data_IF_390569816034
#
_entry.id   IF_390569816034
#
_cell.length_a   1.000
_cell.length_b   1.000
_cell.length_c   1.000
_cell.angle_alpha   90.00
_cell.angle_beta   90.00
_cell.angle_gamma   90.00
#
_symmetry.space_group_name_H-M   'P 1'
#
loop_
_entity.id
_entity.type
_entity.pdbx_description
1 polymer ?
#
# COMPACT_ATOMS: atom_id res chain seq x y z
N UNK A 1 -19.36 -9.81 25.40
CA UNK A 1 -18.22 -9.64 26.67
C UNK A 1 -17.26 -10.85 26.67
N UNK A 2 -16.08 -10.94 26.10
CA UNK A 2 -15.32 -12.38 26.02
C UNK A 2 -14.92 -13.32 26.11
N UNK A 3 -14.32 -13.26 25.36
CA UNK A 3 -12.97 -14.35 25.33
C UNK A 3 -13.65 -16.03 25.20
N UNK A 4 -12.87 -16.73 24.36
CA UNK A 4 -11.77 -17.79 23.29
C UNK A 4 -11.45 -18.31 22.43
N UNK A 5 -11.11 -17.59 21.46
CA UNK A 5 -10.77 -17.42 20.37
C UNK A 5 -8.91 -17.68 20.13
N UNK A 6 -8.70 -19.38 20.80
CA UNK A 6 -7.92 -20.05 20.07
C UNK A 6 -7.81 -21.76 20.73
N UNK A 7 -7.90 -22.37 19.82
CA UNK A 7 -7.54 -23.77 20.03
C UNK A 7 -7.83 -24.37 18.43
N UNK A 8 -6.98 -24.89 17.48
CA UNK A 8 -6.87 -25.33 16.70
C UNK A 8 -6.27 -24.68 15.45
N UNK A 9 -4.85 -24.38 15.42
CA UNK A 9 -4.43 -23.99 14.18
C UNK A 9 -4.61 -24.94 12.71
N UNK A 10 -4.84 -24.07 11.98
CA UNK A 10 -5.26 -25.46 10.63
C UNK A 10 -3.56 -25.37 9.99
N UNK A 11 -3.40 -26.55 10.12
CA UNK A 11 -2.20 -26.86 9.57
C UNK A 11 -2.05 -26.88 8.35
N UNK A 12 -1.33 -25.55 7.88
CA UNK A 12 -0.39 -25.53 6.78
C UNK A 12 0.92 -25.31 7.29
N UNK A 13 2.13 -25.82 6.98
CA UNK A 13 3.70 -25.35 7.05
C UNK A 13 3.41 -24.05 5.69
N UNK A 14 3.45 -22.98 6.07
CA UNK A 14 3.45 -21.58 5.38
C UNK A 14 4.49 -21.44 6.07
N UNK A 15 5.89 -21.02 5.36
CA UNK A 15 7.04 -20.40 6.31
C UNK A 15 6.89 -19.17 7.04
N UNK A 16 6.32 -18.91 8.09
CA UNK A 16 5.92 -18.31 9.34
C UNK A 16 7.36 -17.29 9.72
N UNK A 17 7.72 -16.98 8.90
CA UNK A 17 9.11 -16.76 8.65
C UNK A 17 8.94 -14.95 8.24
N UNK A 18 8.49 -13.72 8.98
CA UNK A 18 8.38 -12.67 9.17
C UNK A 18 9.35 -11.86 9.55
N UNK A 19 11.09 -11.93 8.82
CA UNK A 19 12.00 -10.96 9.78
C UNK A 19 11.50 -9.81 10.06
N UNK A 20 11.17 -8.78 8.59
CA UNK A 20 10.59 -7.76 8.63
C UNK A 20 9.18 -6.98 10.12
N UNK A 21 8.51 -7.77 10.17
CA UNK A 21 7.53 -7.94 11.10
C UNK A 21 7.94 -8.19 12.70
N UNK A 22 8.86 -8.90 12.70
CA UNK A 22 9.67 -9.01 14.22
C UNK A 22 10.55 -7.79 14.53
N UNK A 23 10.95 -7.35 13.43
CA UNK A 23 12.35 -6.06 13.46
C UNK A 23 10.98 -4.93 14.14
N UNK A 24 10.42 -4.88 13.46
CA UNK A 24 9.30 -3.49 13.39
C UNK A 24 8.20 -3.29 14.29
N UNK A 25 7.46 -4.79 14.96
CA UNK A 25 6.48 -4.94 15.91
C UNK A 25 7.36 -5.57 17.01
N UNK A 26 7.30 -4.81 18.35
CA UNK A 26 7.40 -5.04 19.40
C UNK A 26 7.06 -6.49 19.90
N UNK A 27 7.49 -7.45 20.61
CA UNK A 27 7.12 -8.86 21.33
C UNK A 27 6.43 -8.71 22.32
N UNK A 28 6.95 -7.40 22.92
CA UNK A 28 6.34 -7.35 24.36
C UNK A 28 5.19 -6.49 24.92
N UNK A 29 5.00 -5.61 23.66
CA UNK A 29 3.89 -4.84 24.28
C UNK A 29 2.85 -4.44 23.25
N UNK A 30 3.42 -5.13 21.64
CA UNK A 30 2.68 -4.79 20.34
C UNK A 30 2.93 -3.60 19.78
N UNK A 31 3.82 -2.96 20.24
CA UNK A 31 4.25 -1.50 19.42
C UNK A 31 4.74 -1.89 17.89
N UNK A 32 3.74 -1.54 16.93
CA UNK A 32 4.26 -0.84 15.63
C UNK A 32 5.01 -0.05 14.82
N UNK A 33 5.93 0.14 14.52
CA UNK A 33 7.03 1.14 14.34
C UNK A 33 6.78 1.75 13.24
N UNK A 34 6.23 0.94 11.98
CA UNK A 34 5.39 1.08 10.94
C UNK A 34 4.26 1.88 11.27
N UNK A 35 3.43 1.55 11.56
CA UNK A 35 2.00 1.69 11.81
C UNK A 35 2.29 3.24 12.45
N UNK A 36 3.31 3.51 13.55
CA UNK A 36 3.69 4.62 14.48
C UNK A 36 3.97 5.85 13.32
N UNK A 37 4.46 5.60 11.85
CA UNK A 37 5.20 5.97 11.03
C UNK A 37 4.22 6.55 10.16
N UNK A 38 3.08 5.98 9.94
CA UNK A 38 1.89 6.24 8.72
C UNK A 38 1.13 7.25 9.74
N UNK A 39 0.76 6.65 10.91
CA UNK A 39 0.05 7.86 11.76
C UNK A 39 0.99 9.00 11.76
N UNK A 40 2.37 9.45 12.30
CA UNK A 40 2.81 10.81 11.54
C UNK A 40 2.85 11.56 10.50
N UNK A 41 2.79 10.27 9.20
CA UNK A 41 2.54 10.62 8.33
C UNK A 41 1.09 11.82 8.04
N UNK A 42 0.09 10.81 8.06
CA UNK A 42 -0.96 11.36 8.17
C UNK A 42 -1.42 12.87 8.69
N UNK A 43 -0.65 13.39 9.88
CA UNK A 43 -0.39 14.33 10.44
C UNK A 43 0.29 15.54 9.74
N UNK A 44 1.23 15.12 8.85
CA UNK A 44 2.07 15.55 7.81
C UNK A 44 1.41 16.17 6.71
N UNK A 45 0.30 15.21 6.20
CA UNK A 45 -0.59 15.33 5.11
C UNK A 45 -1.56 16.29 5.60
N UNK A 46 -2.27 15.75 6.50
CA UNK A 46 -3.16 16.68 7.12
C UNK A 46 -2.74 18.21 6.96
N UNK A 47 -1.53 18.86 7.57
CA UNK A 47 -0.71 20.24 7.62
C UNK A 47 -0.89 20.59 6.17
N UNK A 48 -0.34 19.42 5.22
CA UNK A 48 -0.10 20.16 3.64
C UNK A 48 -1.05 20.27 3.19
N UNK A 49 -2.23 19.53 3.18
CA UNK A 49 -3.60 19.83 2.34
C UNK A 49 -4.31 21.13 2.81
N UNK A 50 -4.18 21.54 4.10
CA UNK A 50 -4.45 22.97 4.51
C UNK A 50 -3.86 24.05 4.22
N UNK A 51 -2.30 23.63 3.91
CA UNK A 51 -1.03 25.36 3.58
C UNK A 51 -1.64 24.76 1.74
N UNK A 52 -1.86 23.83 0.75
CA UNK A 52 -2.23 24.16 0.21
C UNK A 52 -3.62 24.41 -0.43
N UNK A 53 -4.80 24.18 0.30
CA UNK A 53 -5.89 25.17 0.31
C UNK A 53 -5.83 26.52 0.85
N UNK A 54 -5.02 27.05 1.32
CA UNK A 54 -4.34 28.44 1.94
C UNK A 54 -3.95 28.96 0.96
N UNK A 55 -3.31 28.20 0.14
CA UNK A 55 -2.61 28.92 -0.90
C UNK A 55 -3.18 28.71 -2.05
N UNK A 56 -4.34 27.74 -2.77
CA UNK A 56 -4.57 27.81 -3.44
C UNK A 56 -6.23 27.60 -3.23
N UNK A 57 -6.80 29.43 -2.96
CA UNK A 57 -8.38 28.32 -2.57
C UNK A 57 -9.60 28.00 -3.14
N UNK A 58 -8.95 27.83 -4.90
CA UNK A 58 -9.93 27.33 -5.52
C UNK A 58 -9.46 26.07 -6.15
N UNK A 59 -8.50 25.46 -5.83
CA UNK A 59 -7.82 24.32 -6.17
C UNK A 59 -8.55 23.22 -5.88
N UNK A 60 -8.88 22.32 -7.03
CA UNK A 60 -9.85 20.85 -6.09
C UNK A 60 -8.56 20.08 -6.38
N UNK A 61 -8.33 19.63 -5.03
CA UNK A 61 -6.95 18.51 -4.67
C UNK A 61 -7.32 16.95 -4.65
N UNK A 62 -6.12 16.03 -5.22
CA UNK A 62 -6.52 14.95 -5.68
C UNK A 62 -5.08 14.48 -4.71
N UNK A 63 -5.72 13.80 -3.91
CA UNK A 63 -4.79 12.79 -2.88
C UNK A 63 -4.55 11.01 -3.53
N UNK A 64 -3.35 11.06 -4.59
CA UNK A 64 -2.92 9.71 -5.46
C UNK A 64 -2.98 8.67 -4.37
N UNK A 65 -3.41 7.69 -4.15
CA UNK A 65 -2.68 6.43 -3.30
C UNK A 65 -1.77 5.86 -3.79
N UNK A 66 -1.38 4.73 -3.51
CA UNK A 66 -0.08 3.76 -3.60
C UNK A 66 -0.79 3.03 -4.50
N UNK A 67 0.13 1.76 -5.84
CA UNK A 67 -0.94 1.07 -6.49
C UNK A 67 -0.30 -0.26 -5.10
N UNK A 68 -0.87 -1.32 -5.43
CA UNK A 68 -0.64 -2.68 -4.83
C UNK A 68 1.19 -3.33 -5.15
N UNK A 69 1.64 -3.43 -4.77
CA UNK A 69 2.87 -3.48 -5.03
C UNK A 69 3.12 -5.09 -4.59
N UNK A 70 2.33 -5.93 -4.00
CA UNK A 70 2.37 -7.33 -3.79
C UNK A 70 0.82 -7.72 -3.95
N UNK A 71 0.90 -9.08 -4.28
CA UNK A 71 -0.14 -9.92 -4.40
C UNK A 71 -0.60 -9.75 -3.17
N UNK A 72 -2.74 -9.93 -3.87
CA UNK A 72 -3.77 -9.27 -2.65
C UNK A 72 -3.95 -11.05 -1.80
N UNK A 73 -3.56 -11.74 -2.56
CA UNK A 73 -3.49 -13.48 -2.00
C UNK A 73 -1.92 -14.02 -1.95
N UNK A 74 -1.69 -14.95 -1.11
CA UNK A 74 -0.38 -15.70 -1.41
C UNK A 74 0.81 -15.04 -0.68
N UNK A 75 2.14 -15.48 -0.25
CA UNK A 75 2.74 -15.19 0.00
C UNK A 75 4.63 -15.35 -0.43
N UNK A 76 4.13 -16.14 -1.78
CA UNK A 76 5.16 -16.18 -2.75
C UNK A 76 5.45 -15.38 -3.71
N UNK A 77 6.88 -14.90 -3.90
CA UNK A 77 7.26 -13.57 -4.86
C UNK A 77 8.76 -13.98 -5.97
N UNK A 78 8.93 -15.29 -5.53
CA UNK A 78 9.80 -15.59 -6.09
C UNK A 78 10.96 -15.17 -6.19
N UNK A 79 12.05 -15.31 -7.24
CA UNK A 79 13.32 -14.59 -7.71
C UNK A 79 13.12 -13.36 -7.74
N UNK A 80 11.73 -12.67 -8.34
CA UNK A 80 11.56 -11.29 -8.63
C UNK A 80 11.58 -10.24 -7.15
N UNK A 81 10.79 -10.84 -6.30
CA UNK A 81 11.12 -9.77 -4.96
C UNK A 81 11.59 -11.12 -3.70
N UNK A 82 12.67 -11.50 -4.02
CA UNK A 82 13.50 -12.24 -3.14
C UNK A 82 13.58 -11.65 -1.64
N UNK A 83 11.50 -12.07 -1.12
CA UNK A 83 11.28 -10.99 0.26
C UNK A 83 10.85 -12.00 1.04
N UNK A 84 10.95 -12.43 2.27
CA UNK A 84 10.54 -14.03 3.39
C UNK A 84 9.07 -13.69 2.83
N UNK A 85 8.05 -15.32 2.75
CA UNK A 85 6.95 -15.21 3.01
C UNK A 85 5.74 -14.58 3.89
N UNK A 86 6.12 -14.45 5.23
CA UNK A 86 5.81 -14.08 5.99
C UNK A 86 5.73 -12.06 5.72
N UNK A 87 6.92 -11.57 5.37
CA UNK A 87 7.14 -10.29 5.05
C UNK A 87 6.29 -9.74 3.89
N UNK A 88 5.94 -10.93 2.97
CA UNK A 88 5.13 -10.23 1.71
C UNK A 88 3.22 -9.84 2.45
N UNK A 89 3.03 -10.92 3.49
CA UNK A 89 1.66 -10.33 4.29
C UNK A 89 1.91 -9.34 5.07
N UNK A 90 2.78 -8.80 5.60
CA UNK A 90 3.34 -7.74 6.65
C UNK A 90 3.58 -6.75 5.49
N UNK A 91 3.79 -6.58 4.76
CA UNK A 91 4.01 -5.76 3.54
C UNK A 91 2.93 -4.89 3.03
N UNK A 92 2.43 -5.63 2.75
CA UNK A 92 0.69 -5.54 2.36
C UNK A 92 0.03 -5.10 2.89
N UNK A 93 0.14 -5.43 4.30
CA UNK A 93 -0.75 -4.96 5.03
C UNK A 93 -0.11 -3.34 5.59
N UNK A 94 0.84 -3.13 5.43
CA UNK A 94 1.08 -1.62 5.86
C UNK A 94 1.10 -0.58 4.32
N UNK A 95 0.94 -1.49 3.15
CA UNK A 95 0.83 -0.36 1.98
C UNK A 95 -0.86 -0.41 2.51
N UNK A 96 -1.56 -1.33 2.70
CA UNK A 96 -2.82 -0.97 2.83
C UNK A 96 -3.10 -0.10 3.94
N UNK A 97 -2.63 -0.07 4.84
CA UNK A 97 -3.56 0.91 6.26
C UNK A 97 -2.45 2.38 6.02
N UNK A 98 -1.63 2.44 4.89
CA UNK A 98 -1.11 3.71 4.26
C UNK A 98 -2.38 4.13 3.27
N UNK A 99 -2.76 3.36 2.62
CA UNK A 99 -3.89 3.71 1.67
C UNK A 99 -4.72 4.43 2.32
N UNK A 100 -5.45 3.56 3.38
CA UNK A 100 -6.52 3.55 4.31
C UNK A 100 -6.30 5.26 5.28
N UNK A 101 -4.93 5.49 5.47
CA UNK A 101 -4.95 6.43 6.11
C UNK A 101 -4.88 7.96 5.28
N UNK A 102 -4.27 7.66 3.89
CA UNK A 102 -4.60 8.59 3.08
C UNK A 102 -5.72 8.91 2.54
N UNK A 103 -6.54 7.83 1.93
CA UNK A 103 -8.35 8.60 2.06
C UNK A 103 -8.99 9.03 3.12
N UNK A 104 -8.58 8.53 4.75
CA UNK A 104 -9.48 9.17 5.73
C UNK A 104 -8.42 10.23 5.90
N UNK A 105 -7.67 11.50 4.76
CA UNK A 105 -6.84 12.41 5.44
C UNK A 105 -7.21 13.18 4.15
N UNK A 106 -7.92 12.51 3.16
CA UNK A 106 -8.44 13.07 2.24
C UNK A 106 -9.94 13.52 2.57
N UNK A 107 -10.45 12.71 3.04
CA UNK A 107 -12.01 12.97 3.14
C UNK A 107 -12.05 13.66 4.28
N UNK A 108 -11.03 13.83 5.43
CA UNK A 108 -11.32 14.72 6.58
C UNK A 108 -11.02 16.18 5.82
N UNK A 109 -10.33 16.24 4.91
CA UNK A 109 -9.85 17.98 4.74
C UNK A 109 -10.54 18.17 3.38
N UNK A 110 -11.98 17.29 2.87
CA UNK A 110 -13.11 17.74 1.61
C UNK A 110 -11.86 17.49 0.69
N UNK A 111 -11.56 16.77 0.31
CA UNK A 111 -10.34 16.60 -0.81
C UNK A 111 -10.73 15.49 -1.21
N UNK A 112 -10.43 15.20 -2.63
CA UNK A 112 -10.71 13.55 -3.47
C UNK A 112 -9.31 12.34 -2.97
N UNK A 113 -9.58 11.31 -3.16
CA UNK A 113 -9.48 10.32 -2.89
C UNK A 113 -8.73 9.29 -4.38
N UNK A 114 -7.42 9.27 -4.84
CA UNK A 114 -7.96 8.49 -6.16
C UNK A 114 -7.17 7.21 -5.59
N UNK A 115 -8.15 6.39 -5.78
CA UNK A 115 -7.52 4.58 -5.75
C UNK A 115 -6.88 4.30 -7.03
N UNK A 116 -5.59 4.18 -6.15
CA UNK A 116 -5.04 3.29 -7.37
C UNK A 116 -4.51 1.84 -6.90
N UNK A 117 -4.95 1.78 -5.79
CA UNK A 117 -4.91 0.12 -5.03
C UNK A 117 -5.57 -1.61 -5.99
N UNK A 118 -6.75 -0.82 -5.89
CA UNK A 118 -7.69 -1.84 -6.20
C UNK A 118 -7.46 -2.17 -7.98
N UNK A 119 -7.37 -1.80 -9.24
CA UNK A 119 -6.76 -1.65 -10.44
C UNK A 119 -5.42 -2.15 -10.56
N UNK A 120 -4.66 -2.25 -9.63
CA UNK A 120 -2.80 -3.05 -9.61
C UNK A 120 -3.31 -4.57 -9.23
N UNK A 121 -4.40 -4.79 -8.38
CA UNK A 121 -4.47 -6.38 -7.64
C UNK A 121 -4.59 -7.18 -9.26
N UNK A 122 -3.29 -8.14 -9.11
CA UNK A 122 -3.24 -9.00 -9.89
C UNK A 122 -2.26 -8.99 -10.75
N UNK A 123 -1.40 -7.61 -10.99
CA UNK A 123 -0.62 -6.55 -11.45
C UNK A 123 0.74 -6.05 -10.48
N UNK A 124 0.67 -7.01 -9.58
CA UNK A 124 1.74 -6.75 -8.55
C UNK A 124 2.87 -7.32 -8.86
N UNK A 125 4.37 -6.97 -7.99
CA UNK A 125 5.58 -7.04 -8.83
C UNK A 125 6.39 -8.69 -8.94
N UNK A 126 5.29 -9.43 -8.49
CA UNK A 126 5.32 -10.89 -8.30
C UNK A 126 4.58 -11.65 -9.42
N UNK A 127 3.83 -10.56 -10.28
CA UNK A 127 3.14 -11.60 -11.11
C UNK A 127 4.59 -11.42 -12.40
N UNK A 128 4.00 -12.87 -13.78
CA UNK A 128 4.75 -12.87 -14.53
C UNK A 128 5.10 -11.43 -15.12
N UNK A 129 6.06 -11.14 -16.03
CA UNK A 129 6.71 -10.01 -16.30
C UNK A 129 5.64 -9.36 -17.52
N UNK A 130 4.74 -10.28 -18.19
CA UNK A 130 4.03 -10.26 -19.20
C UNK A 130 2.63 -9.42 -18.56
N UNK A 131 2.85 -9.73 -17.66
CA UNK A 131 1.16 -8.94 -16.66
C UNK A 131 1.77 -8.07 -15.92
N UNK A 132 2.87 -8.54 -14.87
CA UNK A 132 3.32 -7.03 -13.88
C UNK A 132 2.98 -5.55 -14.12
N UNK A 133 3.04 -4.86 -13.58
CA UNK A 133 3.04 -3.46 -13.49
C UNK A 133 3.71 -2.63 -12.56
N UNK A 134 4.36 -3.50 -11.52
CA UNK A 134 5.38 -2.83 -11.06
C UNK A 134 6.47 -3.96 -10.96
N UNK A 135 7.49 -2.72 -11.32
CA UNK A 135 9.06 -3.96 -11.13
C UNK A 135 9.69 -4.71 -10.37
N UNK A 136 10.31 -5.75 -10.53
CA UNK A 136 10.59 -6.05 -9.35
C UNK A 136 12.41 -5.73 -8.81
N UNK A 137 12.76 -6.31 -7.87
CA UNK A 137 13.57 -5.86 -7.38
C UNK A 137 15.10 -5.90 -7.90
N UNK A 138 15.06 -6.85 -9.09
CA UNK A 138 16.27 -7.43 -9.78
C UNK A 138 15.85 -7.09 -11.23
N UNK A 139 15.11 -6.05 -11.88
CA UNK A 139 15.05 -5.69 -13.31
C UNK A 139 14.90 -4.07 -13.25
N UNK A 140 15.91 -3.76 -14.69
CA UNK A 140 16.07 -2.66 -15.20
C UNK A 140 15.14 -1.67 -15.72
N UNK A 141 14.31 -2.09 -15.99
CA UNK A 141 12.54 -1.04 -16.77
C UNK A 141 12.54 0.25 -16.24
N UNK A 142 12.30 -0.01 -14.56
CA UNK A 142 12.11 1.55 -14.13
C UNK A 142 12.75 0.79 -12.51
N UNK A 143 12.44 2.10 -11.67
CA UNK A 143 13.09 1.69 -10.35
C UNK A 143 12.33 0.63 -9.76
N UNK A 144 13.57 -0.29 -9.14
CA UNK A 144 12.89 -1.08 -8.08
C UNK A 144 11.33 -0.79 -7.54
N UNK A 145 10.38 -1.90 -7.44
CA UNK A 145 9.37 -1.58 -6.56
C UNK A 145 8.18 -0.26 -6.80
N UNK A 146 8.26 0.29 -8.71
CA UNK A 146 7.95 1.43 -8.71
C UNK A 146 7.07 0.72 -10.11
N UNK A 147 5.76 1.31 -10.20
CA UNK A 147 5.13 1.24 -11.19
C UNK A 147 6.37 1.15 -13.24
N UNK A 148 5.97 0.44 -13.70
CA UNK A 148 6.73 0.15 -15.13
C UNK A 148 5.41 1.29 -16.04
N UNK A 149 6.14 1.45 -17.11
CA UNK A 149 5.60 1.80 -18.74
C UNK A 149 3.82 1.29 -18.14
N UNK A 150 3.39 0.34 -18.12
CA UNK A 150 1.85 -0.23 -18.33
C UNK A 150 1.47 0.31 -17.04
N UNK A 151 2.29 0.03 -16.01
CA UNK A 151 1.59 0.65 -14.52
C UNK A 151 1.30 2.11 -14.48
N UNK A 152 2.36 2.82 -14.85
CA UNK A 152 2.12 4.58 -14.65
C UNK A 152 0.81 4.73 -15.45
N UNK A 153 0.69 4.09 -16.88
CA UNK A 153 -0.76 4.07 -17.53
C UNK A 153 -1.84 3.89 -17.09
N UNK A 154 -1.70 2.85 -16.09
CA UNK A 154 -3.15 2.61 -15.02
C UNK A 154 -3.43 3.15 -14.44
N UNK A 155 -1.84 4.26 -13.67
CA UNK A 155 -1.84 5.46 -12.59
C UNK A 155 -2.44 6.48 -13.22
N UNK A 156 -2.39 7.08 -14.61
CA UNK A 156 -3.22 8.13 -15.25
C UNK A 156 -4.32 7.66 -15.17
N UNK A 157 -4.78 6.34 -15.99
CA UNK A 157 -6.47 6.04 -15.92
C UNK A 157 -7.11 6.31 -14.26
N UNK A 158 -6.72 6.38 -13.57
CA UNK A 158 -7.54 6.43 -12.85
C UNK A 158 -7.45 7.71 -11.65
N UNK A 159 -6.07 8.54 -12.02
CA UNK A 159 -6.45 10.20 -11.83
C UNK A 159 -7.24 10.62 -12.98
N UNK A 160 -7.27 10.17 -14.11
CA UNK A 160 -8.25 10.80 -15.41
C UNK A 160 -9.93 10.24 -14.68
N UNK A 161 -9.74 8.90 -14.45
CA UNK A 161 -11.22 8.51 -13.97
C UNK A 161 -11.81 9.08 -12.82
N UNK A 162 -11.20 9.45 -11.62
CA UNK A 162 -11.52 10.34 -10.62
C UNK A 162 -11.93 12.12 -11.01
N UNK A 163 -11.19 12.24 -11.92
CA UNK A 163 -11.09 13.84 -12.23
C UNK A 163 -12.56 13.76 -12.95
N UNK A 164 -13.04 12.80 -13.93
CA UNK A 164 -14.48 12.97 -14.82
C UNK A 164 -15.82 13.04 -13.94
N UNK A 165 -15.27 11.69 -12.70
CA UNK A 165 -16.15 11.49 -11.52
C UNK A 165 -16.67 12.79 -10.47
N UNK A 166 -15.82 13.38 -10.03
CA UNK A 166 -15.91 14.35 -9.40
C UNK A 166 -16.23 15.64 -9.64
N UNK A 167 -17.16 15.69 -10.86
CA UNK A 167 -17.96 17.00 -10.90
C UNK A 167 -19.56 16.90 -10.71
#
# INVERSE_FOLDING_TARGET
MGVAYQAQGSGRHISEDAPCERQYVSITDGTDKVRGKIEQTGEKLSATLKEVARRAPQAEIYVVGYPAILPSDGTECGRELPIAPGDVTYLREKEEQLNAMLKQRAEAAGTHYVDTYTPFEGHDACADAGTRWIEPLLDDDAAAVHPNGRGERAMADAVVHTLATSK
#
